data_IF_476644634038
#
_entry.id   IF_476644634038
#
_cell.length_a   1.000
_cell.length_b   1.000
_cell.length_c   1.000
_cell.angle_alpha   90.00
_cell.angle_beta   90.00
_cell.angle_gamma   90.00
#
_symmetry.space_group_name_H-M   'P 1'
#
loop_
_entity.id
_entity.type
_entity.pdbx_description
1 polymer ?
#
# COMPACT_ATOMS: atom_id res chain seq x y z
N UNK A 1 54.35 19.09 3.74
CA UNK A 1 53.52 19.66 2.79
C UNK A 1 52.45 18.86 3.58
N UNK A 2 51.85 19.45 3.79
CA UNK A 2 50.44 20.16 3.77
C UNK A 2 49.20 19.17 3.35
N UNK A 3 48.35 19.52 4.70
CA UNK A 3 47.25 18.68 5.17
C UNK A 3 46.07 19.71 4.00
N UNK A 4 44.75 18.66 3.70
CA UNK A 4 44.04 19.00 3.04
C UNK A 4 42.75 17.89 3.58
N UNK A 5 41.98 18.78 4.32
CA UNK A 5 40.44 18.11 5.18
C UNK A 5 39.47 18.68 4.82
N UNK A 6 38.96 18.17 3.74
CA UNK A 6 37.63 18.36 2.92
C UNK A 6 37.12 17.19 1.67
N UNK A 7 36.15 16.57 2.48
CA UNK A 7 34.76 16.07 1.38
C UNK A 7 34.03 14.89 2.67
N UNK A 8 33.55 15.60 3.71
CA UNK A 8 33.30 14.87 5.00
C UNK A 8 31.48 15.31 4.38
N UNK A 9 30.84 16.89 3.60
CA UNK A 9 30.03 17.59 4.19
C UNK A 9 29.58 17.36 2.69
N UNK A 10 28.43 16.25 2.83
CA UNK A 10 27.81 15.83 1.62
C UNK A 10 26.52 14.81 1.62
N UNK A 11 27.11 14.04 2.36
CA UNK A 11 26.34 12.82 2.56
C UNK A 11 25.29 12.57 3.90
N UNK A 12 24.88 13.31 4.86
CA UNK A 12 24.43 13.62 5.83
C UNK A 12 22.73 14.13 5.52
N UNK A 13 22.22 15.02 4.39
CA UNK A 13 21.35 15.67 3.86
C UNK A 13 20.46 15.24 3.23
N UNK A 14 21.08 13.76 2.58
CA UNK A 14 19.75 12.78 1.44
C UNK A 14 19.43 11.30 2.52
N UNK A 15 20.07 11.41 3.56
CA UNK A 15 19.92 10.33 4.43
C UNK A 15 18.00 10.80 5.38
N UNK A 16 18.08 12.18 6.19
CA UNK A 16 17.94 12.91 6.93
C UNK A 16 16.49 13.04 5.39
N UNK A 17 16.74 13.70 4.85
CA UNK A 17 15.18 13.87 4.22
C UNK A 17 13.97 12.79 2.99
N UNK A 18 15.12 11.53 3.15
CA UNK A 18 13.58 10.05 3.02
C UNK A 18 13.87 9.73 4.31
N UNK A 19 13.93 9.57 5.42
CA UNK A 19 13.13 9.79 6.99
C UNK A 19 12.09 10.26 7.12
N UNK A 20 11.90 11.50 6.75
CA UNK A 20 11.16 12.72 6.65
C UNK A 20 9.92 12.23 6.22
N UNK A 21 10.23 12.18 4.70
CA UNK A 21 9.24 11.61 3.89
C UNK A 21 8.38 10.29 4.02
N UNK A 22 9.51 8.94 4.85
CA UNK A 22 8.65 7.90 5.30
C UNK A 22 7.60 8.18 6.61
N UNK A 23 8.59 9.31 7.42
CA UNK A 23 7.57 9.61 8.67
C UNK A 23 6.17 10.11 8.24
N UNK A 24 6.68 11.18 7.22
CA UNK A 24 4.87 11.73 6.40
C UNK A 24 4.19 10.66 6.07
N UNK A 25 4.88 9.50 5.27
CA UNK A 25 3.80 8.78 5.00
C UNK A 25 3.25 7.30 5.78
N UNK A 26 4.02 7.37 7.36
CA UNK A 26 3.44 6.93 8.02
C UNK A 26 2.34 7.59 9.28
N UNK A 27 2.33 9.08 8.83
CA UNK A 27 1.63 9.74 9.86
C UNK A 27 0.29 10.35 8.96
N UNK A 28 0.35 9.82 7.99
CA UNK A 28 -1.18 9.82 7.00
C UNK A 28 -2.27 8.80 8.08
N UNK A 29 -2.67 9.41 9.16
CA UNK A 29 -3.93 8.49 9.64
C UNK A 29 -4.76 8.83 8.70
N UNK A 30 -5.67 8.27 7.88
CA UNK A 30 -6.69 8.13 7.23
C UNK A 30 -8.03 9.27 7.80
N UNK A 31 -8.23 10.31 7.31
CA UNK A 31 -9.33 11.11 7.50
C UNK A 31 -10.79 11.03 8.26
N UNK A 32 -11.12 9.47 7.98
CA UNK A 32 -12.14 8.61 8.62
C UNK A 32 -11.44 7.64 8.97
N UNK A 33 -11.88 7.40 10.54
CA UNK A 33 -11.45 5.65 11.47
C UNK A 33 -11.37 4.36 10.73
N UNK A 34 -10.66 3.35 10.96
CA UNK A 34 -10.71 2.40 10.65
C UNK A 34 -11.58 1.60 10.16
N UNK A 35 -12.00 1.56 8.52
CA UNK A 35 -13.34 1.89 7.74
C UNK A 35 -13.64 -0.07 8.13
N UNK A 36 -12.82 -0.90 8.25
CA UNK A 36 -12.87 -2.53 8.58
C UNK A 36 -13.71 -2.55 9.91
N UNK A 37 -13.70 -2.09 10.88
CA UNK A 37 -14.82 -2.39 11.59
C UNK A 37 -16.61 -2.26 11.50
N UNK A 38 -16.70 -1.52 10.52
CA UNK A 38 -18.14 -1.29 9.89
C UNK A 38 -18.40 -1.82 9.09
N UNK A 39 -17.60 -2.69 8.15
CA UNK A 39 -18.27 -3.34 7.04
C UNK A 39 -18.29 -5.07 7.35
N UNK A 40 -17.41 -5.31 8.38
CA UNK A 40 -17.48 -7.01 8.52
C UNK A 40 -18.17 -7.60 9.25
N UNK A 41 -19.31 -6.83 10.25
CA UNK A 41 -19.99 -7.20 10.90
C UNK A 41 -21.35 -7.20 10.65
N UNK A 42 -21.78 -7.35 9.41
CA UNK A 42 -23.15 -7.33 8.87
C UNK A 42 -22.65 -9.34 7.58
N UNK A 43 -21.45 -9.80 7.56
CA UNK A 43 -21.72 -10.60 6.93
C UNK A 43 -21.42 -12.59 7.79
N UNK A 44 -22.52 -12.27 9.00
CA UNK A 44 -22.85 -13.34 9.31
C UNK A 44 -24.33 -13.90 9.50
N UNK A 45 -25.16 -13.88 8.42
CA UNK A 45 -26.11 -14.81 8.45
C UNK A 45 -26.65 -15.70 7.00
N UNK A 46 -26.21 -17.19 7.56
CA UNK A 46 -26.28 -17.96 5.88
C UNK A 46 -27.75 -18.16 6.30
N UNK A 47 -29.03 -18.31 5.44
CA UNK A 47 -30.34 -18.47 5.52
C UNK A 47 -31.21 -18.80 4.45
N UNK A 48 -31.01 -19.58 3.28
CA UNK A 48 -32.21 -20.01 2.70
C UNK A 48 -33.56 -19.10 2.14
N UNK A 49 -32.93 -18.78 0.88
CA UNK A 49 -34.28 -18.03 0.44
C UNK A 49 -34.46 -18.64 -1.22
N UNK A 50 -34.80 -19.25 -1.83
CA UNK A 50 -34.43 -19.50 -3.17
C UNK A 50 -35.63 -18.93 -4.24
N UNK A 51 -35.58 -17.70 -5.00
CA UNK A 51 -36.52 -17.62 -5.69
C UNK A 51 -35.70 -16.92 -7.13
N UNK A 52 -35.72 -17.08 -8.80
CA UNK A 52 -35.21 -17.25 -9.38
C UNK A 52 -35.55 -15.44 -10.17
N UNK A 53 -34.86 -14.35 -9.76
CA UNK A 53 -34.27 -13.46 -10.45
C UNK A 53 -34.52 -12.26 -9.17
N UNK A 54 -33.38 -12.31 -8.38
CA UNK A 54 -32.54 -11.01 -7.92
C UNK A 54 -31.18 -11.11 -7.91
N UNK A 55 -31.07 -10.50 -9.04
CA UNK A 55 -29.47 -10.06 -8.88
C UNK A 55 -29.55 -8.86 -7.60
N UNK A 56 -28.70 -9.52 -6.84
CA UNK A 56 -28.61 -9.22 -5.37
C UNK A 56 -28.30 -7.90 -5.48
N UNK A 57 -29.43 -6.95 -5.23
CA UNK A 57 -29.67 -5.32 -4.38
C UNK A 57 -28.48 -5.73 -3.28
N UNK A 58 -28.15 -4.32 -3.02
CA UNK A 58 -27.52 -4.94 -2.02
C UNK A 58 -28.58 -4.06 -0.75
N UNK A 59 -28.41 -4.24 0.50
CA UNK A 59 -29.28 -4.68 1.39
C UNK A 59 -29.04 -3.30 2.29
N UNK A 60 -29.06 -2.43 1.55
CA UNK A 60 -29.14 -0.95 2.44
C UNK A 60 -30.05 -0.43 0.95
N UNK A 61 -30.22 -0.90 -0.31
CA UNK A 61 -30.68 -0.58 -1.75
C UNK A 61 -32.39 -1.08 -1.15
N UNK A 62 -32.17 -2.39 -1.04
CA UNK A 62 -33.42 -3.49 -0.15
C UNK A 62 -34.38 -2.87 0.80
N UNK A 63 -33.54 -2.52 1.82
CA UNK A 63 -34.46 -1.38 3.32
C UNK A 63 -34.70 0.00 2.92
N UNK A 64 -34.32 0.66 1.90
CA UNK A 64 -35.10 1.84 1.15
C UNK A 64 -35.85 1.47 0.23
N UNK A 65 -35.59 0.04 -0.94
CA UNK A 65 -37.33 -0.42 -1.38
C UNK A 65 -38.27 -0.59 -0.36
N UNK A 66 -37.93 -1.61 0.78
CA UNK A 66 -39.19 -1.80 1.36
C UNK A 66 -39.81 -0.85 1.81
N UNK A 67 -38.60 0.27 2.84
CA UNK A 67 -39.78 1.38 3.38
C UNK A 67 -40.63 2.44 2.02
N UNK A 68 -39.98 2.54 1.15
CA UNK A 68 -40.87 3.19 -0.07
C UNK A 68 -42.27 2.62 -0.49
N UNK A 69 -41.61 1.20 -0.77
CA UNK A 69 -42.98 0.11 -1.01
C UNK A 69 -44.23 0.72 0.09
N UNK A 70 -43.50 0.21 1.05
CA UNK A 70 -44.62 0.13 2.47
C UNK A 70 -45.55 2.22 2.51
N UNK A 71 -44.65 2.85 1.82
CA UNK A 71 -44.98 4.30 1.91
C UNK A 71 -46.26 4.47 0.74
N UNK A 72 -46.01 3.60 -0.03
CA UNK A 72 -46.93 3.90 -1.61
C UNK A 72 -47.82 2.57 -0.99
N UNK A 73 -47.57 1.29 -0.54
CA UNK A 73 -49.13 1.30 0.22
C UNK A 73 -50.19 1.64 1.30
N UNK A 74 -49.63 2.45 1.65
CA UNK A 74 -50.39 3.60 2.69
C UNK A 74 -50.95 4.36 1.93
N UNK A 75 -50.30 4.79 0.90
CA UNK A 75 -50.99 6.22 -0.41
C UNK A 75 -52.02 5.15 -1.24
N UNK A 76 -51.75 4.26 -1.57
CA UNK A 76 -52.90 3.22 -1.92
C UNK A 76 -53.87 3.27 -1.91
N UNK A 77 -54.03 3.01 -0.24
CA UNK A 77 -55.33 2.96 0.68
C UNK A 77 -55.69 4.11 0.68
N UNK A 78 -55.48 5.39 0.90
CA UNK A 78 -55.93 6.77 1.32
C UNK A 78 -56.42 7.14 -0.50
N UNK A 79 -55.82 6.66 -1.34
CA UNK A 79 -55.87 7.87 -2.26
C UNK A 79 -56.02 6.98 -3.59
N UNK A 80 -55.81 5.82 -4.04
CA UNK A 80 -56.27 5.01 -4.88
C UNK A 80 -55.09 4.59 -5.87
N UNK A 81 -54.63 3.42 -6.48
CA UNK A 81 -53.61 3.26 -7.05
C UNK A 81 -52.78 4.29 -8.48
N UNK A 82 -54.01 4.75 -9.04
CA UNK A 82 -53.29 5.96 -9.86
C UNK A 82 -52.55 7.07 -9.37
N UNK A 83 -52.51 7.26 -8.39
CA UNK A 83 -51.47 8.30 -7.87
C UNK A 83 -50.25 7.59 -7.61
N UNK A 84 -49.82 6.32 -7.76
CA UNK A 84 -48.61 6.14 -7.70
C UNK A 84 -47.59 5.47 -9.13
N UNK A 85 -48.47 4.89 -10.03
CA UNK A 85 -48.36 4.34 -11.25
C UNK A 85 -47.67 5.20 -12.18
N UNK A 86 -47.82 6.46 -12.13
CA UNK A 86 -46.56 7.46 -12.64
C UNK A 86 -45.14 7.65 -12.05
N UNK A 87 -45.20 7.20 -10.81
CA UNK A 87 -44.14 7.72 -9.71
C UNK A 87 -42.99 6.22 -9.61
N UNK A 88 -44.10 4.71 -9.54
CA UNK A 88 -43.20 3.20 -9.37
C UNK A 88 -41.96 3.27 -10.45
N UNK A 89 -42.41 3.69 -11.85
CA UNK A 89 -41.31 3.58 -13.15
C UNK A 89 -39.79 4.34 -12.30
N UNK A 90 -40.31 5.73 -12.19
CA UNK A 90 -38.98 6.48 -11.79
C UNK A 90 -38.32 5.89 -10.51
N UNK A 91 -39.57 5.55 -9.40
CA UNK A 91 -38.64 4.50 -8.43
C UNK A 91 -37.86 3.68 -8.54
N UNK A 92 -38.31 2.63 -9.30
CA UNK A 92 -37.40 1.47 -9.69
C UNK A 92 -36.30 1.95 -10.32
N UNK A 93 -36.11 3.02 -11.63
CA UNK A 93 -34.90 3.31 -11.67
C UNK A 93 -34.06 3.97 -10.61
N UNK A 94 -34.46 4.80 -10.02
CA UNK A 94 -34.03 5.22 -9.24
C UNK A 94 -33.24 4.50 -8.42
N UNK A 95 -33.80 3.16 -7.95
CA UNK A 95 -33.05 2.57 -7.18
C UNK A 95 -31.85 1.44 -7.80
N UNK A 96 -32.59 1.15 -9.20
CA UNK A 96 -31.49 0.58 -9.86
C UNK A 96 -29.90 1.17 -9.98
N UNK A 97 -30.05 2.35 -10.27
CA UNK A 97 -29.04 3.18 -10.24
C UNK A 97 -28.68 3.76 -9.39
N UNK A 98 -28.88 3.50 -8.00
CA UNK A 98 -28.46 3.83 -6.28
C UNK A 98 -27.81 2.11 -6.39
N UNK A 99 -28.20 0.72 -6.76
CA UNK A 99 -27.99 -0.57 -6.68
C UNK A 99 -26.57 -0.17 -7.33
N UNK A 100 -27.03 0.15 -8.45
CA UNK A 100 -25.38 0.00 -9.16
C UNK A 100 -24.00 0.98 -8.90
N UNK A 101 -24.92 2.08 -8.54
CA UNK A 101 -23.42 3.37 -7.53
C UNK A 101 -23.15 2.53 -6.61
N UNK A 102 -23.45 1.55 -5.65
CA UNK A 102 -23.05 1.27 -4.69
C UNK A 102 -22.00 -0.24 -4.99
N UNK A 103 -22.52 -0.86 -6.21
CA UNK A 103 -21.89 -1.69 -6.76
C UNK A 103 -20.19 -1.08 -7.65
N UNK A 104 -20.39 -0.04 -7.71
CA UNK A 104 -19.47 0.81 -8.45
C UNK A 104 -18.30 1.23 -7.65
N UNK A 105 -19.30 1.63 -6.20
CA UNK A 105 -18.42 2.02 -5.04
C UNK A 105 -17.49 0.88 -4.61
N UNK A 106 -18.59 -0.09 -4.37
CA UNK A 106 -17.65 -1.34 -3.79
C UNK A 106 -16.48 -1.55 -4.86
N UNK A 107 -16.24 -1.94 -5.56
CA UNK A 107 -15.78 -2.30 -6.82
C UNK A 107 -14.08 -1.19 -6.83
N UNK A 108 -14.33 0.31 -6.59
CA UNK A 108 -13.41 0.92 -6.80
C UNK A 108 -12.69 1.08 -5.20
N UNK A 109 -13.48 1.00 -4.05
CA UNK A 109 -13.34 0.55 -2.63
C UNK A 109 -12.25 -0.93 -2.79
N UNK A 110 -12.32 -1.68 -3.51
CA UNK A 110 -11.37 -2.90 -3.61
C UNK A 110 -10.41 -3.03 -4.33
N UNK A 111 -10.03 -1.58 -5.66
CA UNK A 111 -9.13 -1.49 -6.53
C UNK A 111 -8.34 -0.83 -5.40
N UNK A 112 -8.88 -0.27 -4.75
CA UNK A 112 -7.96 0.89 -3.56
C UNK A 112 -7.31 0.55 -2.72
N UNK A 113 -7.65 -0.54 -2.20
CA UNK A 113 -7.12 -1.61 -1.02
C UNK A 113 -6.06 -2.22 -2.07
N UNK A 114 -6.29 -3.23 -3.22
CA UNK A 114 -5.36 -3.44 -3.80
C UNK A 114 -4.01 -2.54 -4.07
N UNK A 115 -4.27 -1.69 -4.60
CA UNK A 115 -3.48 -0.41 -4.84
C UNK A 115 -2.54 -0.18 -3.78
N UNK A 116 -2.97 0.17 -3.21
CA UNK A 116 -2.22 0.08 -1.53
C UNK A 116 -1.36 -0.95 -0.73
N UNK A 117 -1.85 -2.23 -1.34
CA UNK A 117 -0.98 -3.51 -0.92
C UNK A 117 0.16 -3.76 -2.01
N UNK A 118 -0.45 -3.29 -2.94
CA UNK A 118 0.87 -3.59 -4.05
C UNK A 118 2.11 -2.24 -3.69
N UNK A 119 1.82 -1.18 -3.51
CA UNK A 119 2.69 -0.28 -3.06
C UNK A 119 3.13 -0.87 -2.12
N UNK A 120 2.69 -1.15 -1.06
CA UNK A 120 3.43 -1.47 0.15
C UNK A 120 4.03 -2.70 -0.04
N UNK A 121 3.95 -3.56 -0.59
CA UNK A 121 5.00 -4.91 -1.09
C UNK A 121 6.02 -4.01 -1.77
N UNK A 122 5.73 -3.28 -2.94
CA UNK A 122 7.03 -2.25 -3.63
C UNK A 122 8.21 -1.75 -2.92
N UNK A 123 7.41 -1.14 -1.77
CA UNK A 123 8.22 -0.62 -0.35
C UNK A 123 8.58 -1.54 0.87
N UNK A 124 8.34 -2.07 0.64
CA UNK A 124 9.16 -3.12 1.63
C UNK A 124 10.30 -4.30 0.77
N UNK A 125 10.25 -4.39 -0.28
CA UNK A 125 11.21 -4.28 -1.98
C UNK A 125 12.30 -3.84 -1.62
N UNK A 126 11.78 -2.63 -2.03
CA UNK A 126 12.81 -1.40 -1.92
C UNK A 126 13.69 -1.38 -0.85
N UNK A 127 13.00 -1.60 0.14
CA UNK A 127 13.61 -1.07 1.40
C UNK A 127 14.82 -2.47 1.56
N UNK A 128 14.35 -3.70 1.24
CA UNK A 128 14.97 -4.58 1.62
C UNK A 128 16.25 -4.88 0.58
N UNK A 129 16.25 -4.32 -0.56
CA UNK A 129 17.21 -3.77 -1.54
C UNK A 129 17.90 -3.12 -1.39
N UNK A 130 17.57 -1.60 -0.94
CA UNK A 130 18.68 -1.10 -0.53
C UNK A 130 19.52 -1.41 0.99
N UNK A 131 18.49 -2.60 1.64
CA UNK A 131 19.86 -2.88 2.95
C UNK A 131 20.82 -4.44 1.79
N UNK A 132 20.43 -4.78 1.46
CA UNK A 132 21.36 -5.82 0.75
C UNK A 132 22.40 -4.94 0.25
N UNK A 133 21.97 -4.09 -0.74
CA UNK A 133 22.90 -3.28 -1.51
C UNK A 133 24.23 -2.36 -0.63
N UNK A 134 23.63 -1.69 0.35
CA UNK A 134 24.21 -1.59 1.56
C UNK A 134 25.57 -2.37 2.00
N UNK A 135 25.28 -3.66 2.57
CA UNK A 135 25.75 -4.79 3.10
C UNK A 135 26.84 -5.16 1.77
N UNK A 136 26.63 -4.96 1.15
CA UNK A 136 27.18 -5.37 -0.27
C UNK A 136 28.37 -4.45 -0.67
N UNK A 137 28.09 -3.39 -0.10
CA UNK A 137 29.10 -2.26 -0.45
C UNK A 137 30.07 -2.35 1.14
N UNK A 138 29.64 -2.74 2.10
CA UNK A 138 30.33 -2.98 2.62
C UNK A 138 31.00 -3.52 2.71
N UNK A 139 30.65 -5.54 2.25
CA UNK A 139 31.40 -6.60 2.22
C UNK A 139 32.87 -6.12 1.18
N UNK A 140 32.33 -5.75 0.17
CA UNK A 140 33.54 -4.94 -0.67
C UNK A 140 34.79 -4.47 -0.10
N UNK A 141 33.93 -2.82 0.43
CA UNK A 141 35.35 -2.07 1.46
C UNK A 141 36.27 -2.99 2.08
N UNK A 142 35.54 -4.35 3.10
CA UNK A 142 36.24 -4.71 3.97
C UNK A 142 37.50 -5.81 2.70
N UNK A 143 37.04 -6.65 1.94
CA UNK A 143 37.83 -7.11 0.93
C UNK A 143 39.04 -6.37 0.50
N UNK A 144 38.70 -4.81 0.06
CA UNK A 144 39.63 -4.12 -0.14
C UNK A 144 40.68 -4.01 0.39
N UNK A 145 40.33 -3.52 1.50
CA UNK A 145 40.93 -3.04 2.93
C UNK A 145 41.93 -4.80 3.36
N UNK A 146 41.35 -5.64 3.36
CA UNK A 146 41.71 -6.80 3.31
C UNK A 146 43.31 -7.01 2.53
N UNK A 147 43.22 -7.14 1.26
CA UNK A 147 43.83 -7.15 -0.27
C UNK A 147 45.06 -6.00 -0.18
N UNK A 148 44.80 -4.65 0.08
CA UNK A 148 46.03 -3.48 0.00
C UNK A 148 46.55 -4.39 1.31
N UNK A 149 46.39 -4.76 3.04
CA UNK A 149 46.84 -5.17 3.92
C UNK A 149 48.35 -6.34 3.42
N UNK A 150 47.49 -7.44 2.66
CA UNK A 150 48.09 -8.33 1.94
C UNK A 150 49.37 -8.14 0.86
N UNK A 151 49.05 -7.00 0.43
CA UNK A 151 50.04 -6.05 -1.03
C UNK A 151 50.98 -6.07 0.17
N UNK A 152 50.64 -4.88 1.20
CA UNK A 152 51.79 -4.38 1.67
C UNK A 152 52.84 -5.05 2.53
N UNK A 153 52.38 -6.14 2.68
CA UNK A 153 52.94 -7.43 4.28
C UNK A 153 53.99 -8.18 2.46
N UNK A 154 53.31 -8.31 1.35
CA UNK A 154 53.64 -9.15 0.30
C UNK A 154 55.07 -8.20 -0.31
N UNK A 155 54.81 -6.91 0.07
CA UNK A 155 56.06 -5.57 -0.49
C UNK A 155 56.89 -5.85 0.10
N UNK A 156 56.76 -5.69 1.70
CA UNK A 156 57.98 -5.62 2.34
C UNK A 156 58.56 -7.02 2.65
N UNK A 157 57.59 -8.55 2.45
CA UNK A 157 58.75 -9.56 2.23
C UNK A 157 59.80 -9.36 1.24
N UNK A 158 59.06 -9.08 -0.12
CA UNK A 158 59.56 -8.48 -1.16
C UNK A 158 61.07 -7.89 -1.13
N UNK A 159 60.96 -6.39 -0.43
CA UNK A 159 61.82 -5.68 0.23
C UNK A 159 63.09 -6.14 0.64
N UNK A 160 62.64 -7.30 1.79
CA UNK A 160 63.98 -8.10 2.42
C UNK A 160 64.38 -9.09 1.89
N UNK A 161 63.58 -9.48 1.34
CA UNK A 161 64.52 -10.51 -0.06
C UNK A 161 65.32 -10.11 -0.94
N UNK A 162 64.98 -9.07 -1.21
CA UNK A 162 65.75 -8.14 -1.90
C UNK A 162 67.25 -7.49 -1.87
N UNK A 163 66.91 -7.11 -0.03
CA UNK A 163 67.89 -6.68 0.54
C UNK A 163 69.21 -7.37 0.95
N UNK A 164 68.18 -8.68 1.22
CA UNK A 164 69.37 -9.95 1.98
C UNK A 164 70.39 -10.47 0.45
N UNK A 165 69.59 -10.54 -0.80
CA UNK A 165 70.09 -10.83 -1.54
C UNK A 165 71.56 -10.20 -2.18
N UNK A 166 71.61 -8.59 -1.90
CA UNK A 166 72.21 -7.98 -2.16
C UNK A 166 73.29 -7.67 -1.13
N UNK A 167 73.12 -8.42 0.34
CA UNK A 167 74.28 -8.61 1.18
C UNK A 167 75.10 -9.69 0.88
N UNK A 168 74.61 -11.26 0.51
CA UNK A 168 75.27 -11.96 -0.18
C UNK A 168 76.31 -11.89 -1.36
N UNK A 169 76.13 -11.09 -2.29
CA UNK A 169 76.84 -10.83 -2.96
C UNK A 169 77.80 -9.58 -3.37
#
# INVERSE_FOLDING_TARGET
MSYSPETTIARETITNGVTELEKKLFSIKPPFGDLDDVYLSANFNESDHNSPISVVMSERVQRIASGVYKEFETMIEAYGLPVVERLMPLIISLLENLDELYKDQAAYHAEVRQLREENMHIFDQLTTEKAARKQSELRLLNTEDAFDEERKVNEAKNGSLSTSCRQQN
#
